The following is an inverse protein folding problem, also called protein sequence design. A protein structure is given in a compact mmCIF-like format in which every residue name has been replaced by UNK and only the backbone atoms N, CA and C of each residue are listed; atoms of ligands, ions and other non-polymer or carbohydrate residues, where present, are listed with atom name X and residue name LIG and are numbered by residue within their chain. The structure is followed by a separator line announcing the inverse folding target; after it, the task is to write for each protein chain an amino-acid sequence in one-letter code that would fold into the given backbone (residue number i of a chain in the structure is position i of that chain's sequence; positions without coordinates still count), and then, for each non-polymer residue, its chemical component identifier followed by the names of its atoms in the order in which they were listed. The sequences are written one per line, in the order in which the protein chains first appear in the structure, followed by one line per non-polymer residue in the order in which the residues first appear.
data_IF_027343318394
#
_entry.id   IF_027343318394
#
_cell.length_a   1.000
_cell.length_b   1.000
_cell.length_c   1.000
_cell.angle_alpha   90.00
_cell.angle_beta   90.00
_cell.angle_gamma   90.00
#
_symmetry.space_group_name_H-M   'P 1'
#
loop_
_entity.id
_entity.type
_entity.pdbx_description
1 polymer ?
#
# COMPACT_ATOMS: atom_id res chain seq x y z
N UNK A 1 1.91 -8.26 7.87
CA UNK A 1 1.66 -9.37 7.36
C UNK A 1 1.92 -9.75 6.07
N UNK A 2 2.37 -11.04 5.41
CA UNK A 2 2.78 -11.23 4.05
C UNK A 2 1.53 -12.30 3.79
N UNK A 3 0.04 -11.62 2.84
CA UNK A 3 -0.38 -12.24 2.18
C UNK A 3 -0.37 -12.89 0.90
N UNK A 4 0.59 -14.07 0.96
CA UNK A 4 0.36 -14.60 -0.84
C UNK A 4 -0.49 -16.21 -0.60
N UNK A 5 -1.68 -15.86 -1.91
CA UNK A 5 -2.40 -16.22 -2.40
C UNK A 5 -2.23 -17.34 -3.25
N UNK A 6 -2.21 -18.63 -3.29
CA UNK A 6 -1.90 -19.58 -4.52
C UNK A 6 -2.80 -20.21 -5.08
N UNK A 7 -3.24 -20.88 -5.83
CA UNK A 7 -4.70 -21.13 -6.31
C UNK A 7 -5.36 -20.69 -7.52
N UNK A 8 -3.90 -20.89 -8.55
CA UNK A 8 -4.57 -20.95 -10.18
C UNK A 8 -5.26 -19.54 -10.66
N UNK A 9 -3.80 -19.10 -11.31
CA UNK A 9 -4.39 -18.02 -12.14
C UNK A 9 -4.19 -16.50 -11.85
N UNK A 10 -3.74 -16.27 -10.74
CA UNK A 10 -3.54 -15.26 -10.39
C UNK A 10 -1.92 -14.74 -9.50
N UNK A 11 -1.07 -14.73 -9.90
CA UNK A 11 0.37 -15.08 -9.66
C UNK A 11 1.03 -13.50 -8.93
N UNK A 12 1.29 -13.44 -7.65
CA UNK A 12 2.10 -12.44 -7.30
C UNK A 12 1.66 -10.98 -6.74
N UNK A 13 0.61 -10.85 -6.02
CA UNK A 13 0.29 -9.34 -5.46
C UNK A 13 0.17 -9.50 -3.92
N UNK A 14 1.24 -8.73 -3.79
CA UNK A 14 1.68 -8.51 -2.02
C UNK A 14 1.62 -7.37 -1.27
N UNK A 15 1.02 -7.38 -0.20
CA UNK A 15 0.57 -6.22 0.43
C UNK A 15 1.95 -5.70 1.86
N UNK A 16 2.71 -4.75 1.91
CA UNK A 16 3.30 -4.13 2.98
C UNK A 16 2.78 -3.20 4.21
N UNK A 17 3.79 -3.69 5.11
CA UNK A 17 4.07 -2.40 5.95
C UNK A 17 5.00 -3.11 6.84
N UNK A 18 5.86 -1.93 7.19
CA UNK A 18 7.28 -1.83 7.04
C UNK A 18 7.76 -2.77 8.59
N UNK A 19 9.54 -2.96 8.25
CA UNK A 19 10.23 -3.71 9.06
C UNK A 19 11.42 -3.54 7.97
N UNK A 20 12.64 -2.41 8.52
CA UNK A 20 13.96 -2.19 7.90
C UNK A 20 15.05 -2.50 8.43
N UNK A 21 15.38 -3.79 7.96
CA UNK A 21 17.33 -3.97 8.70
C UNK A 21 18.16 -3.02 7.85
N UNK A 22 18.74 -2.25 8.00
CA UNK A 22 19.35 -1.48 7.63
C UNK A 22 20.22 -1.72 6.68
N UNK A 23 20.33 -0.54 5.64
CA UNK A 23 21.00 -0.04 4.12
C UNK A 23 20.61 1.26 3.58
N UNK A 24 19.41 2.41 4.33
CA UNK A 24 19.79 3.68 4.08
C UNK A 24 19.21 4.53 5.24
N UNK A 25 20.54 5.13 5.14
CA UNK A 25 20.43 6.14 6.55
C UNK A 25 19.49 7.15 6.42
N UNK A 26 18.31 7.27 5.99
CA UNK A 26 17.10 8.06 6.24
C UNK A 26 16.02 7.43 6.66
N UNK A 27 15.44 7.20 7.77
CA UNK A 27 14.56 6.87 8.83
C UNK A 27 14.75 5.42 8.95
N UNK A 28 15.31 5.58 10.00
CA UNK A 28 14.98 4.21 11.10
C UNK A 28 13.12 3.78 11.62
N UNK A 29 12.79 3.83 10.16
CA UNK A 29 11.19 3.47 11.37
C UNK A 29 11.03 1.74 11.60
N UNK A 30 11.15 1.36 12.44
CA UNK A 30 10.95 0.44 13.40
C UNK A 30 9.41 -0.33 12.79
N UNK A 31 9.17 -1.08 12.71
CA UNK A 31 7.80 -1.89 12.14
C UNK A 31 7.92 -3.88 12.08
N UNK A 32 6.86 -3.99 11.76
CA UNK A 32 6.49 -5.63 11.81
C UNK A 32 6.70 -6.18 10.70
N UNK A 33 6.45 -6.16 9.26
CA UNK A 33 6.70 -6.46 7.61
C UNK A 33 7.98 -5.80 6.97
N UNK A 34 7.99 -6.00 5.43
CA UNK A 34 8.89 -5.62 4.94
C UNK A 34 8.85 -4.94 4.08
N UNK A 35 9.92 -3.98 3.88
CA UNK A 35 9.62 -3.02 2.70
C UNK A 35 10.33 -2.99 1.28
N UNK A 36 11.47 -4.04 1.19
CA UNK A 36 11.56 -4.43 0.16
C UNK A 36 10.68 -5.14 -1.12
N UNK A 37 10.34 -4.88 -1.98
CA UNK A 37 9.25 -5.16 -2.84
C UNK A 37 9.66 -7.13 -3.34
N UNK A 38 8.89 -7.76 -3.18
CA UNK A 38 8.81 -9.08 -3.42
C UNK A 38 7.75 -9.58 -4.10
N UNK A 39 6.40 -9.10 -4.91
CA UNK A 39 6.08 -9.51 -5.29
C UNK A 39 5.93 -8.82 -6.89
N UNK A 40 5.16 -9.54 -7.91
CA UNK A 40 4.99 -8.85 -9.18
C UNK A 40 4.34 -7.47 -8.26
N UNK A 41 3.36 -7.00 -8.17
CA UNK A 41 3.45 -5.83 -7.56
C UNK A 41 2.85 -5.33 -6.30
N UNK A 42 3.91 -4.60 -5.39
CA UNK A 42 3.53 -4.52 -4.12
C UNK A 42 3.01 -3.21 -3.67
N UNK A 43 1.91 -3.31 -3.25
CA UNK A 43 1.47 -2.10 -2.41
C UNK A 43 1.78 -1.26 -1.19
N UNK A 44 1.74 0.15 -1.31
CA UNK A 44 2.63 0.63 -0.19
C UNK A 44 1.27 1.86 0.16
N UNK A 45 0.23 1.68 1.07
CA UNK A 45 -0.87 2.55 1.04
C UNK A 45 -0.03 3.54 1.99
N UNK A 46 -0.28 5.08 2.25
CA UNK A 46 0.40 5.84 3.17
C UNK A 46 1.95 5.81 2.87
N UNK A 47 2.69 5.50 1.62
CA UNK A 47 3.71 5.13 2.01
C UNK A 47 4.32 3.40 2.28
N UNK A 48 3.36 3.06 3.20
CA UNK A 48 3.13 1.73 3.26
C UNK A 48 3.86 1.80 5.06
N UNK A 49 4.31 3.19 5.87
CA UNK A 49 4.92 3.06 7.15
C UNK A 49 4.23 3.93 8.05
N UNK A 50 3.34 4.54 7.61
CA UNK A 50 2.58 5.43 8.92
C UNK A 50 1.35 5.94 8.63
N UNK A 51 0.22 4.90 9.04
CA UNK A 51 -1.32 4.67 8.74
C UNK A 51 -1.72 6.04 9.14
N UNK A 52 -2.59 6.60 8.72
CA UNK A 52 -3.36 7.70 9.41
C UNK A 52 -4.41 7.50 10.77
N UNK A 53 -4.52 6.41 10.83
CA UNK A 53 -5.14 6.32 11.86
C UNK A 53 -4.48 5.49 12.88
N UNK A 54 -3.14 5.69 12.99
CA UNK A 54 -2.55 5.64 13.92
C UNK A 54 -1.82 7.01 14.54
N UNK A 55 -2.07 8.01 14.13
CA UNK A 55 -1.35 9.20 14.19
C UNK A 55 -1.16 9.35 15.75
N UNK A 56 -2.19 9.48 16.46
CA UNK A 56 -2.53 9.41 17.58
C UNK A 56 -2.09 8.45 18.60
N UNK A 57 -1.25 7.36 18.61
CA UNK A 57 -1.10 6.23 19.39
C UNK A 57 0.55 6.83 19.42
N UNK A 58 0.36 7.20 20.93
CA UNK A 58 1.51 7.57 21.93
C UNK A 58 2.66 6.42 21.88
N UNK A 59 2.18 5.27 22.42
CA UNK A 59 3.21 4.45 22.70
C UNK A 59 3.54 3.75 21.81
N UNK A 60 5.34 3.67 21.65
CA UNK A 60 5.97 3.22 20.50
C UNK A 60 5.51 1.82 20.05
N UNK A 61 5.22 0.69 20.61
CA UNK A 61 5.18 -0.65 20.56
C UNK A 61 3.76 -0.82 20.06
N UNK A 62 2.90 -0.25 20.71
CA UNK A 62 1.27 0.07 20.06
C UNK A 62 1.25 0.59 18.80
N UNK A 63 2.45 1.65 18.64
CA UNK A 63 1.93 2.66 17.38
C UNK A 63 2.24 1.98 15.95
N UNK A 64 3.39 0.81 16.63
CA UNK A 64 3.97 0.34 15.54
C UNK A 64 3.41 -1.46 15.23
N UNK A 65 2.26 -2.01 16.16
CA UNK A 65 1.45 -2.61 15.70
C UNK A 65 0.11 -2.22 15.17
N UNK A 66 -0.43 -0.94 15.58
CA UNK A 66 -1.59 -0.56 14.94
C UNK A 66 -0.58 -0.25 13.21
N UNK A 67 0.03 0.50 13.28
CA UNK A 67 0.62 0.26 11.91
C UNK A 67 0.74 -1.13 11.53
N UNK A 68 1.10 -1.81 11.62
CA UNK A 68 1.54 -3.05 11.46
C UNK A 68 0.00 -3.89 10.83
N UNK A 69 -1.17 -3.61 11.66
CA UNK A 69 -2.79 -4.52 11.94
C UNK A 69 -4.05 -3.24 10.75
N UNK A 70 -3.09 -2.44 10.44
CA UNK A 70 -3.83 -1.78 9.24
C UNK A 70 -3.70 -2.37 7.72
N UNK A 71 -2.90 -3.39 7.52
CA UNK A 71 -3.09 -4.14 6.40
C UNK A 71 -4.44 -5.48 6.06
N UNK A 72 -4.57 -6.03 7.34
CA UNK A 72 -5.51 -7.09 7.08
C UNK A 72 -6.88 -5.74 6.98
N UNK A 73 -6.94 -4.84 7.75
CA UNK A 73 -8.12 -4.42 7.35
C UNK A 73 -8.77 -3.59 6.36
N UNK A 74 -7.20 -2.71 5.76
CA UNK A 74 -7.24 -2.82 4.18
C UNK A 74 -7.94 -3.67 3.42
N UNK A 75 -7.02 -4.95 3.53
CA UNK A 75 -7.42 -6.38 2.66
C UNK A 75 -9.04 -6.59 2.67
N UNK A 76 -9.64 -6.54 3.90
CA UNK A 76 -11.25 -6.77 4.29
C UNK A 76 -11.82 -5.49 3.75
N UNK A 77 -11.71 -4.68 3.73
CA UNK A 77 -12.50 -3.43 3.18
C UNK A 77 -12.20 -3.37 1.75
N UNK A 78 -11.21 -3.87 1.28
CA UNK A 78 -11.05 -4.27 -0.45
C UNK A 78 -12.34 -5.05 -1.43
N UNK A 79 -12.42 -6.13 -0.40
CA UNK A 79 -13.30 -7.24 -0.80
C UNK A 79 -14.43 -6.22 -1.21
N UNK A 80 -15.32 -5.33 -1.21
CA UNK A 80 -16.34 -4.43 -1.24
C UNK A 80 -16.26 -3.78 -2.49
N UNK A 81 -15.58 -3.64 -3.12
CA UNK A 81 -15.57 -2.73 -4.47
C UNK A 81 -16.92 -1.67 -4.49
N UNK A 82 -18.12 -1.78 -4.17
CA UNK A 82 -18.99 -0.98 -4.30
C UNK A 82 -19.18 -0.09 -2.94
N UNK A 83 -18.45 0.05 -1.73
CA UNK A 83 -18.18 0.58 -0.92
C UNK A 83 -16.44 1.45 -1.14
N UNK A 84 -15.52 1.11 -1.79
CA UNK A 84 -14.74 1.31 -1.29
C UNK A 84 -13.72 0.53 -3.05
N UNK A 85 -12.90 1.74 -3.48
CA UNK A 85 -12.34 1.50 -4.27
C UNK A 85 -10.61 2.07 -4.00
N UNK A 86 -9.16 1.28 -3.32
CA UNK A 86 -8.20 1.63 -2.80
C UNK A 86 -7.34 1.69 -4.35
N UNK A 87 -7.64 2.50 -5.21
CA UNK A 87 -6.87 2.71 -6.35
C UNK A 87 -5.90 3.53 -6.08
N UNK A 88 -5.02 2.75 -6.65
CA UNK A 88 -3.31 2.92 -6.40
C UNK A 88 -2.31 2.62 -7.78
N UNK A 89 -1.11 3.70 -7.91
CA UNK A 89 -0.71 3.95 -9.07
C UNK A 89 0.76 3.51 -8.67
N UNK A 90 1.48 3.43 -9.98
CA UNK A 90 2.65 2.84 -10.17
C UNK A 90 3.73 4.17 -10.02
N UNK A 91 4.33 3.71 -8.87
CA UNK A 91 5.92 4.94 -8.84
C UNK A 91 6.79 4.55 -8.83
N UNK A 92 7.95 5.17 -8.34
CA UNK A 92 9.18 4.70 -8.20
C UNK A 92 9.60 4.84 -6.62
N UNK A 93 8.85 6.03 -6.11
CA UNK A 93 9.23 6.58 -5.41
C UNK A 93 7.78 6.98 -4.27
N UNK A 94 7.71 6.96 -2.63
CA UNK A 94 6.66 7.53 -2.71
C UNK A 94 6.46 9.15 -2.73
N UNK A 95 7.58 10.31 -2.68
CA UNK A 95 7.46 11.53 -2.71
C UNK A 95 7.14 11.97 -4.29
N UNK A 96 7.50 11.24 -5.02
CA UNK A 96 7.16 11.16 -6.34
C UNK A 96 6.06 11.26 -6.47
N UNK A 97 4.93 10.63 -5.85
CA UNK A 97 3.56 9.99 -5.75
C UNK A 97 3.09 11.25 -5.26
N UNK A 98 3.33 11.76 -4.22
CA UNK A 98 2.75 13.16 -3.22
C UNK A 98 2.81 14.06 -4.36
N UNK A 99 4.31 14.38 -5.15
CA UNK A 99 4.58 14.89 -6.09
C UNK A 99 4.01 15.38 -7.02
N UNK A 100 3.00 14.11 -7.48
CA UNK A 100 2.20 14.06 -8.50
C UNK A 100 3.10 13.66 -10.09
N UNK A 101 4.48 13.13 -9.96
CA UNK A 101 4.95 13.00 -10.84
C UNK A 101 5.01 11.62 -11.65
N UNK A 102 3.80 11.23 -11.15
CA UNK A 102 3.64 9.75 -11.59
C UNK A 102 1.93 9.67 -12.16
N UNK A 103 1.53 10.20 -12.73
CA UNK A 103 0.11 11.03 -13.46
C UNK A 103 -0.64 9.59 -13.65
N UNK A 104 -2.16 9.09 -13.05
CA UNK A 104 -2.21 8.36 -13.47
C UNK A 104 -3.27 8.13 -14.96
N UNK A 105 -2.86 9.04 -15.84
CA UNK A 105 -2.97 8.66 -16.95
C UNK A 105 -1.72 8.28 -17.98
N UNK A 106 -0.52 8.40 -17.19
CA UNK A 106 0.70 7.87 -17.75
C UNK A 106 1.15 6.79 -16.95
N UNK A 107 1.03 6.34 -15.86
CA UNK A 107 1.51 5.33 -14.92
C UNK A 107 -0.05 4.59 -15.16
N UNK A 108 1.44 2.76 -14.98
CA UNK A 108 0.34 1.93 -14.68
C UNK A 108 -0.96 2.01 -13.18
N UNK A 109 -2.09 1.65 -13.19
CA UNK A 109 -3.00 1.80 -12.08
C UNK A 109 -3.24 0.67 -11.74
N UNK A 110 -3.52 0.13 -10.67
CA UNK A 110 -4.60 -1.03 -10.20
C UNK A 110 -5.22 -0.74 -8.75
N UNK A 111 -5.83 -1.67 -8.64
CA UNK A 111 -6.82 -1.39 -7.45
C UNK A 111 -6.34 -2.65 -6.56
N UNK A 112 -5.48 -2.00 -5.13
CA UNK A 112 -5.01 -2.77 -3.99
C UNK A 112 -6.07 -3.53 -3.41
N UNK A 113 -5.81 -4.68 -3.75
CA UNK A 113 -7.42 -5.50 -3.35
C UNK A 113 -7.50 -6.79 -3.57
N UNK A 114 -8.21 -7.44 -2.69
CA UNK A 114 -8.64 -8.82 -3.95
C UNK A 114 -8.87 -8.19 -5.27
N UNK A 115 -9.68 -7.23 -5.90
CA UNK A 115 -10.07 -7.00 -7.10
C UNK A 115 -8.72 -6.65 -7.50
N UNK A 116 -7.02 -6.76 -7.55
CA UNK A 116 -5.88 -6.46 -7.83
C UNK A 116 -6.06 -7.43 -9.04
N UNK A 117 -5.04 -7.34 -9.98
CA UNK A 117 -5.22 -8.19 -11.67
C UNK A 117 -3.58 -7.59 -11.72
N UNK A 118 -2.93 -9.20 -12.78
CA UNK A 118 -1.88 -8.46 -13.17
C UNK A 118 -1.96 -7.72 -14.30
N UNK A 119 -0.93 -6.96 -14.40
CA UNK A 119 -0.74 -6.01 -15.57
C UNK A 119 -0.01 -6.53 -16.42
N UNK A 120 -0.20 -6.79 -17.92
CA UNK A 120 0.49 -7.91 -18.81
C UNK A 120 1.79 -6.37 -18.96
N UNK A 121 3.22 -6.76 -19.32
CA UNK A 121 4.34 -6.28 -19.16
C UNK A 121 4.47 -5.40 -18.20
N UNK A 122 4.22 -5.38 -17.20
CA UNK A 122 4.50 -4.76 -16.06
C UNK A 122 5.74 -5.50 -15.67
N UNK A 123 6.97 -5.01 -15.02
CA UNK A 123 7.65 -5.10 -14.61
C UNK A 123 7.89 -5.88 -13.30
N UNK A 124 8.61 -7.09 -12.60
CA UNK A 124 8.27 -7.42 -11.51
C UNK A 124 9.03 -6.66 -10.38
N UNK A 125 8.27 -6.62 -8.86
CA UNK A 125 8.79 -5.42 -8.16
C UNK A 125 8.27 -4.53 -8.56
N UNK A 126 7.21 -4.23 -8.70
CA UNK A 126 6.82 -2.72 -9.35
C UNK A 126 5.93 -2.36 -7.89
N UNK A 127 6.50 -1.36 -7.38
CA UNK A 127 5.72 -0.39 -6.28
C UNK A 127 4.72 0.50 -6.72
N UNK A 128 3.32 0.05 -6.26
CA UNK A 128 2.39 0.89 -6.06
C UNK A 128 1.49 2.15 -4.63
N UNK A 129 1.37 2.74 -5.21
CA UNK A 129 1.26 3.87 -4.13
C UNK A 129 -0.31 4.46 -3.89
N UNK A 130 -0.78 4.72 -3.16
CA UNK A 130 -1.98 5.58 -2.57
C UNK A 130 -2.05 6.06 -1.10
N UNK A 131 -3.20 6.56 -1.19
CA UNK A 131 -3.39 7.27 0.19
C UNK A 131 -4.91 6.75 0.93
N UNK A 132 -4.89 6.32 1.87
CA UNK A 132 -6.49 6.17 2.74
C UNK A 132 -6.28 7.05 3.83
N UNK A 133 -7.39 7.06 4.28
CA UNK A 133 -8.21 8.18 5.38
C UNK A 133 -7.86 7.27 6.48
N UNK A 134 -8.26 8.49 7.36
CA UNK A 134 -7.88 7.99 9.19
C UNK A 134 -9.46 6.89 8.84
N UNK A 135 -10.49 6.67 8.96
CA UNK A 135 -11.40 6.37 9.33
C UNK A 135 -11.87 5.29 7.99
N UNK A 136 -12.73 4.13 8.13
CA UNK A 136 -13.47 3.14 7.60
C UNK A 136 -14.33 4.28 6.29
N UNK A 137 -14.17 3.57 5.67
CA UNK A 137 -13.99 3.08 4.29
C UNK A 137 -12.58 2.72 4.28
N UNK A 138 -11.73 3.80 4.93
CA UNK A 138 -10.04 3.91 4.75
C UNK A 138 -9.61 4.46 3.40
N UNK A 139 -10.86 4.34 2.03
CA UNK A 139 -10.41 4.70 0.77
C UNK A 139 -10.80 5.85 0.43
N UNK A 140 -9.96 6.66 -0.20
CA UNK A 140 -10.23 8.15 -0.53
C UNK A 140 -11.48 7.76 -1.35
N UNK A 141 -11.98 9.09 -1.51
CA UNK A 141 -13.34 9.41 -2.14
C UNK A 141 -13.37 9.84 -3.61
N UNK A 142 -14.00 9.67 -4.59
CA UNK A 142 -13.78 10.13 -5.69
C UNK A 142 -13.63 11.75 -5.93
N UNK A 143 -12.44 12.48 -5.90
CA UNK A 143 -12.66 13.76 -5.66
C UNK A 143 -11.42 13.87 -4.52
N UNK A 144 -11.02 13.50 -3.89
CA UNK A 144 -9.80 13.76 -2.81
C UNK A 144 -8.67 13.12 -2.82
N UNK A 145 -8.18 12.41 -4.12
CA UNK A 145 -6.85 11.63 -4.77
C UNK A 145 -5.90 12.85 -5.32
N UNK A 146 -5.26 12.59 -5.70
CA UNK A 146 -4.11 13.70 -6.36
C UNK A 146 -4.25 13.60 -7.68
N UNK A 147 -4.05 14.60 -8.73
CA UNK A 147 -4.22 14.76 -9.78
C UNK A 147 -3.39 14.03 -10.70
#
# INVERSE_FOLDING_TARGET
MLMVWHGGSRELLTWKIFRRGANTMHEQQQGYGIYDPLGDIDFYPNGGAKQPQCESVEDSSEYISCNHDAAPYFFLQSINTTQCLFRSVQCPIYDDFLDGQCPPDSSATDLMGLPAQKIPCLAPKSKFYLRTMEDSPYCLQDGDGPA
#
